data_IF_809095891833
#
_entry.id   IF_809095891833
#
_cell.length_a   1.000
_cell.length_b   1.000
_cell.length_c   1.000
_cell.angle_alpha   90.00
_cell.angle_beta   90.00
_cell.angle_gamma   90.00
#
_symmetry.space_group_name_H-M   'P 1'
#
loop_
_entity.id
_entity.type
_entity.pdbx_description
1 polymer ?
#
# COMPACT_ATOMS: atom_id res chain seq x y z
N UNK A 1 8.05 25.94 -6.38
CA UNK A 1 7.47 25.52 -5.39
C UNK A 1 7.21 23.75 -5.57
N UNK A 2 8.07 23.37 -5.01
CA UNK A 2 7.89 22.04 -4.49
C UNK A 2 6.05 21.30 -4.36
N UNK A 3 5.52 21.17 -5.43
CA UNK A 3 4.35 20.56 -5.12
C UNK A 3 5.22 18.90 -4.09
N UNK A 4 4.10 19.28 -2.79
CA UNK A 4 4.36 17.93 -1.46
C UNK A 4 3.74 16.73 -2.39
N UNK A 5 4.83 15.63 -2.82
CA UNK A 5 4.14 14.74 -2.98
C UNK A 5 3.07 13.99 -1.77
N UNK A 6 2.03 14.46 -2.31
CA UNK A 6 1.01 13.67 -0.89
C UNK A 6 1.11 11.97 -1.38
N UNK A 7 1.01 11.48 -0.26
CA UNK A 7 1.39 9.79 -0.78
C UNK A 7 -0.27 8.93 -0.55
N UNK A 8 -0.75 10.02 0.57
CA UNK A 8 -1.91 9.06 0.91
C UNK A 8 -2.84 10.54 1.17
N UNK A 9 -4.04 9.78 0.78
CA UNK A 9 -5.25 10.78 1.49
C UNK A 9 -5.88 10.53 2.95
N UNK A 10 -5.54 11.96 3.16
CA UNK A 10 -6.11 11.52 5.12
C UNK A 10 -7.60 11.28 5.71
N UNK A 11 -7.44 10.80 6.51
CA UNK A 11 -8.43 9.96 6.63
C UNK A 11 -9.04 10.73 8.06
N UNK A 12 -10.55 11.45 7.82
CA UNK A 12 -11.01 12.64 8.65
C UNK A 12 -11.39 11.69 10.30
N UNK A 13 -10.85 12.21 11.33
CA UNK A 13 -11.19 11.41 12.43
C UNK A 13 -12.14 11.46 13.19
N UNK A 14 -13.05 11.51 12.47
CA UNK A 14 -14.87 11.10 12.58
C UNK A 14 -14.99 10.06 11.59
N UNK A 15 -14.68 9.97 10.40
CA UNK A 15 -14.78 8.54 9.89
C UNK A 15 -15.00 7.24 10.44
N UNK A 16 -15.70 7.08 10.20
CA UNK A 16 -16.41 5.36 10.63
C UNK A 16 -15.15 3.90 9.83
N UNK A 17 -14.97 3.60 10.73
CA UNK A 17 -13.49 2.53 10.29
C UNK A 17 -14.39 0.82 10.69
N UNK A 18 -14.97 0.27 10.00
CA UNK A 18 -15.13 -1.26 10.04
C UNK A 18 -13.98 -2.59 10.05
N UNK A 19 -14.05 -2.93 10.48
CA UNK A 19 -13.04 -4.44 10.38
C UNK A 19 -14.19 -5.57 10.53
N UNK A 20 -13.93 -6.31 9.30
CA UNK A 20 -14.50 -7.66 9.49
C UNK A 20 -13.75 -9.03 9.69
N UNK A 21 -14.07 -9.47 10.56
CA UNK A 21 -13.37 -10.69 11.02
C UNK A 21 -14.11 -11.90 11.57
N UNK A 22 -12.98 -13.28 11.54
CA UNK A 22 -13.59 -14.31 12.23
C UNK A 22 -13.54 -14.06 14.42
N UNK A 23 -14.64 -14.71 14.41
CA UNK A 23 -13.97 -14.84 15.79
C UNK A 23 -12.91 -15.54 16.53
N UNK A 24 -12.37 -15.98 16.28
CA UNK A 24 -11.16 -16.15 16.56
C UNK A 24 -10.70 -14.99 16.48
N UNK A 25 -9.94 -14.59 15.38
CA UNK A 25 -8.91 -13.28 15.35
C UNK A 25 -9.65 -11.90 16.16
N UNK A 26 -10.71 -12.09 16.66
CA UNK A 26 -11.55 -10.89 17.45
C UNK A 26 -10.69 -11.63 19.12
N UNK A 27 -11.18 -12.93 19.23
CA UNK A 27 -10.53 -13.14 20.44
C UNK A 27 -9.40 -12.97 20.54
N UNK A 28 -8.50 -13.26 19.91
CA UNK A 28 -7.35 -12.73 19.57
C UNK A 28 -6.51 -11.36 20.11
N UNK A 29 -7.33 -10.56 19.08
CA UNK A 29 -7.51 -9.64 19.34
C UNK A 29 -7.69 -8.43 20.63
N UNK A 30 -8.92 -9.25 21.90
CA UNK A 30 -9.12 -8.61 22.77
C UNK A 30 -8.35 -9.32 23.97
N UNK A 31 -7.76 -10.45 23.29
CA UNK A 31 -6.88 -11.30 24.44
C UNK A 31 -5.58 -10.95 24.72
N UNK A 32 -5.57 -10.66 23.49
CA UNK A 32 -3.76 -10.12 23.45
C UNK A 32 -3.15 -8.45 23.25
N UNK A 33 -4.62 -8.01 23.38
CA UNK A 33 -4.72 -6.45 23.17
C UNK A 33 -3.70 -6.16 22.02
N UNK A 34 -3.92 -6.73 20.89
CA UNK A 34 -3.01 -6.92 20.23
C UNK A 34 -3.48 -6.35 18.39
N UNK A 35 -3.23 -5.86 17.65
CA UNK A 35 -3.57 -5.65 15.60
C UNK A 35 -2.62 -6.46 15.19
N UNK A 36 -3.36 -7.23 14.29
CA UNK A 36 -2.55 -7.82 13.55
C UNK A 36 -2.34 -7.07 11.98
N UNK A 37 -1.09 -6.71 11.65
CA UNK A 37 -0.87 -6.14 10.55
C UNK A 37 -0.09 -7.23 9.75
N UNK A 38 -0.81 -7.60 8.19
CA UNK A 38 -0.56 -8.35 7.08
C UNK A 38 0.63 -7.89 6.86
N UNK A 39 1.55 -8.84 6.48
CA UNK A 39 2.61 -8.45 5.30
C UNK A 39 2.07 -8.06 3.96
N UNK A 40 2.84 -7.41 3.09
CA UNK A 40 2.00 -6.73 1.71
C UNK A 40 2.05 -7.61 0.46
N UNK A 41 3.42 -8.65 0.82
CA UNK A 41 4.09 -9.68 0.16
C UNK A 41 2.71 -11.29 0.47
N UNK A 42 1.58 -11.29 1.53
CA UNK A 42 1.27 -11.86 1.63
C UNK A 42 -0.47 -11.97 0.67
N UNK A 43 -0.77 -10.58 0.22
CA UNK A 43 -1.55 -10.72 -0.43
C UNK A 43 -2.01 -11.19 -2.46
N UNK A 44 -3.20 -11.32 -2.59
CA UNK A 44 -3.26 -11.80 -3.36
C UNK A 44 -3.09 -11.25 -4.74
N UNK A 45 -3.33 -10.22 -4.36
CA UNK A 45 -3.46 -9.02 -6.09
C UNK A 45 -2.02 -8.80 -6.04
N UNK A 46 -1.16 -8.77 -7.19
CA UNK A 46 -0.01 -8.66 -7.38
C UNK A 46 0.04 -6.99 -7.62
N UNK A 47 -0.75 -6.64 -8.09
CA UNK A 47 -0.76 -4.84 -7.75
C UNK A 47 -0.63 -3.93 -6.31
N UNK A 48 -0.66 -4.79 -5.69
CA UNK A 48 -0.96 -4.14 -4.69
C UNK A 48 0.63 -4.27 -3.91
N UNK A 49 0.85 -2.65 -4.11
CA UNK A 49 2.46 -2.23 -3.34
C UNK A 49 3.19 -2.62 -4.62
N UNK A 50 3.01 -3.11 -5.73
CA UNK A 50 3.75 -3.15 -7.09
C UNK A 50 3.81 -1.82 -7.51
N UNK A 51 4.83 -1.17 -8.49
CA UNK A 51 5.24 0.20 -9.09
C UNK A 51 4.68 0.29 -10.06
N UNK A 52 3.14 -0.53 -10.20
CA UNK A 52 3.04 -0.36 -11.51
C UNK A 52 2.84 -0.71 -13.15
N UNK A 53 3.78 -1.85 -13.18
CA UNK A 53 4.47 -2.52 -14.10
C UNK A 53 4.39 -3.90 -14.75
N UNK A 54 3.26 -4.37 -14.34
CA UNK A 54 3.29 -5.85 -13.98
C UNK A 54 3.02 -6.76 -14.97
N UNK A 55 1.39 -5.50 -15.95
CA UNK A 55 0.93 -6.77 -17.03
C UNK A 55 1.25 -5.75 -18.47
N UNK A 56 1.72 -4.95 -18.69
CA UNK A 56 1.94 -4.10 -19.91
C UNK A 56 3.43 -3.75 -20.25
N UNK A 57 4.30 -4.69 -20.15
CA UNK A 57 5.71 -4.48 -20.86
C UNK A 57 6.09 -3.63 -21.76
N UNK A 58 5.00 -3.44 -22.59
CA UNK A 58 5.26 -2.36 -23.95
C UNK A 58 5.56 -0.74 -23.91
N UNK A 59 4.25 -0.45 -22.80
CA UNK A 59 3.08 0.81 -23.15
C UNK A 59 4.01 1.56 -22.17
N UNK A 60 4.27 1.09 -20.91
CA UNK A 60 4.78 2.02 -19.58
C UNK A 60 6.34 1.51 -19.55
N UNK A 61 6.76 0.63 -20.29
CA UNK A 61 8.34 0.73 -20.10
C UNK A 61 8.36 1.81 -21.21
N UNK A 62 8.24 2.15 -22.39
CA UNK A 62 8.47 3.53 -23.16
C UNK A 62 8.45 4.80 -22.71
N UNK A 63 7.17 4.80 -21.73
CA UNK A 63 7.08 6.37 -21.34
C UNK A 63 8.40 6.40 -19.94
N UNK A 64 8.44 5.04 -19.23
CA UNK A 64 9.65 5.41 -18.02
C UNK A 64 10.77 5.49 -18.81
N UNK A 65 11.71 4.60 -19.67
CA UNK A 65 12.54 4.07 -20.49
C UNK A 65 12.40 5.87 -21.17
N UNK A 66 12.17 6.66 -21.71
CA UNK A 66 12.17 8.02 -21.82
C UNK A 66 12.39 8.97 -21.06
N UNK A 67 11.79 8.78 -19.99
CA UNK A 67 12.09 9.76 -18.71
C UNK A 67 13.31 9.28 -18.27
N UNK A 68 13.51 8.46 -18.19
CA UNK A 68 14.71 7.91 -17.51
C UNK A 68 15.85 8.43 -19.08
N UNK A 69 16.12 8.09 -19.97
CA UNK A 69 16.90 8.66 -20.80
C UNK A 69 16.90 9.94 -20.77
N UNK A 70 15.92 10.52 -21.00
CA UNK A 70 15.98 12.41 -20.81
C UNK A 70 16.83 12.58 -19.17
N UNK A 71 16.25 11.67 -18.34
CA UNK A 71 16.87 12.11 -17.23
C UNK A 71 18.76 11.61 -16.74
N UNK A 72 19.20 10.81 -17.41
CA UNK A 72 20.31 10.56 -17.42
C UNK A 72 21.25 11.47 -18.63
N UNK A 73 20.39 11.93 -19.87
CA UNK A 73 20.87 13.25 -20.63
C UNK A 73 21.52 14.66 -19.78
N UNK A 74 20.40 14.71 -19.30
CA UNK A 74 19.77 15.98 -17.97
C UNK A 74 20.55 16.37 -17.14
N UNK A 75 21.27 15.47 -16.60
CA UNK A 75 22.20 15.19 -15.33
C UNK A 75 23.02 16.74 -15.35
N UNK A 76 22.96 17.27 -13.92
CA UNK A 76 24.36 18.68 -13.82
C UNK A 76 25.62 18.23 -14.22
N UNK A 77 25.91 19.84 -15.08
CA UNK A 77 27.35 19.44 -15.78
C UNK A 77 28.39 19.24 -14.80
N UNK A 78 29.22 18.22 -14.59
CA UNK A 78 30.00 17.57 -14.00
C UNK A 78 30.67 16.11 -14.11
N UNK A 79 29.18 15.53 -14.96
CA UNK A 79 30.21 14.31 -15.36
C UNK A 79 29.76 13.84 -16.88
N UNK A 80 29.81 14.88 -17.86
CA UNK A 80 29.77 14.78 -19.11
C UNK A 80 30.35 13.65 -19.79
N UNK A 81 30.43 12.56 -19.70
CA UNK A 81 30.77 11.36 -20.15
C UNK A 81 30.30 11.26 -21.61
N UNK A 82 30.66 11.37 -22.82
CA UNK A 82 30.07 11.52 -24.72
C UNK A 82 28.86 9.76 -24.06
N UNK A 83 27.63 10.49 -23.69
CA UNK A 83 26.58 9.78 -23.53
C UNK A 83 26.31 9.23 -24.71
N UNK A 84 26.85 7.95 -25.43
CA UNK A 84 26.39 7.22 -26.53
C UNK A 84 24.50 6.90 -26.56
N UNK A 85 24.12 6.91 -27.48
CA UNK A 85 22.41 6.39 -27.45
C UNK A 85 22.48 5.07 -26.58
N UNK A 86 23.67 4.04 -27.16
CA UNK A 86 23.51 2.55 -26.24
C UNK A 86 23.92 2.47 -24.72
N UNK A 87 24.58 3.45 -24.52
CA UNK A 87 25.25 3.80 -22.84
C UNK A 87 23.70 4.25 -22.40
N UNK A 88 22.93 5.17 -22.61
CA UNK A 88 21.94 5.90 -22.48
C UNK A 88 20.65 4.82 -22.19
N UNK A 89 20.46 3.91 -23.36
CA UNK A 89 19.40 2.83 -23.14
C UNK A 89 19.76 2.08 -22.37
N UNK A 90 20.80 1.57 -21.99
CA UNK A 90 21.19 0.53 -21.42
C UNK A 90 21.04 1.18 -19.78
N UNK A 91 21.43 1.99 -19.57
CA UNK A 91 21.57 2.64 -18.40
C UNK A 91 20.15 2.60 -17.77
N UNK A 92 19.37 3.19 -18.55
CA UNK A 92 17.83 3.24 -18.67
C UNK A 92 16.91 1.77 -18.41
N UNK A 93 17.61 0.87 -19.23
CA UNK A 93 16.74 -0.57 -18.58
C UNK A 93 17.08 -0.72 -17.48
N UNK A 94 18.15 -0.75 -17.31
CA UNK A 94 19.11 -1.69 -15.74
C UNK A 94 18.13 -0.75 -14.76
N UNK A 95 18.34 0.82 -14.94
CA UNK A 95 17.36 1.47 -13.78
C UNK A 95 16.00 1.16 -13.75
N UNK A 96 15.69 0.69 -14.73
CA UNK A 96 13.98 0.19 -14.60
C UNK A 96 13.85 -0.96 -13.93
N UNK A 97 14.53 -1.96 -14.50
CA UNK A 97 14.74 -3.22 -13.82
C UNK A 97 15.23 -3.38 -12.38
N UNK A 98 15.93 -2.45 -11.91
CA UNK A 98 16.32 -2.33 -10.45
C UNK A 98 14.63 -1.87 -10.09
N UNK A 99 13.92 -0.44 -10.34
CA UNK A 99 13.15 -0.18 -9.55
C UNK A 99 11.56 -1.29 -9.67
N UNK A 100 11.87 -2.17 -10.72
CA UNK A 100 10.90 -3.05 -10.50
C UNK A 100 10.97 -4.38 -9.65
N UNK A 101 11.97 -4.67 -9.29
CA UNK A 101 13.10 -5.81 -8.21
C UNK A 101 12.83 -4.96 -6.99
N UNK A 102 13.10 -3.70 -6.84
CA UNK A 102 12.94 -2.96 -5.58
C UNK A 102 11.15 -3.10 -4.91
N UNK A 103 10.40 -2.96 -5.67
CA UNK A 103 9.05 -2.64 -5.66
C UNK A 103 8.44 -4.50 -5.28
N UNK A 104 9.10 -5.31 -5.98
CA UNK A 104 8.38 -6.71 -5.21
C UNK A 104 9.09 -6.97 -4.05
N UNK A 105 10.65 -6.71 -3.36
CA UNK A 105 11.50 -6.93 -2.47
C UNK A 105 10.96 -6.59 -1.00
N UNK A 106 10.15 -4.56 -1.70
CA UNK A 106 9.72 -3.65 -0.29
C UNK A 106 8.26 -4.47 0.10
N UNK A 107 7.84 -5.33 -0.55
CA UNK A 107 6.65 -5.79 0.06
C UNK A 107 6.35 -6.44 0.97
N UNK A 108 7.51 -6.94 1.37
CA UNK A 108 7.88 -7.93 2.82
C UNK A 108 8.19 -7.21 3.91
N UNK A 109 8.53 -5.91 3.92
CA UNK A 109 8.80 -5.09 4.91
C UNK A 109 7.71 -4.21 5.01
N UNK A 110 6.48 -4.30 4.28
CA UNK A 110 5.63 -3.28 4.82
C UNK A 110 4.13 -4.07 5.31
N UNK A 111 3.63 -3.78 6.22
CA UNK A 111 2.77 -4.22 7.01
C UNK A 111 1.69 -3.27 7.22
N UNK A 112 0.31 -4.08 6.84
CA UNK A 112 -0.81 -3.31 6.84
C UNK A 112 -2.11 -3.81 7.61
N UNK A 113 -2.56 -3.00 8.24
CA UNK A 113 -4.71 -3.24 8.75
C UNK A 113 -5.33 -2.61 8.33
N UNK A 114 -5.73 -3.31 6.90
CA UNK A 114 -7.40 -3.09 6.78
C UNK A 114 -8.40 -2.57 6.98
N UNK A 115 -9.09 -1.36 6.96
CA UNK A 115 -10.36 -1.08 7.35
C UNK A 115 -11.35 -0.94 6.58
N UNK A 116 -12.30 -0.91 6.36
CA UNK A 116 -13.54 -0.64 5.72
C UNK A 116 -13.98 0.91 5.90
N UNK A 117 -13.90 1.91 5.29
CA UNK A 117 -14.91 3.42 5.52
C UNK A 117 -15.67 3.42 4.79
N UNK A 118 -16.77 3.57 5.63
CA UNK A 118 -18.74 3.59 5.68
C UNK A 118 -19.06 4.27 6.55
N UNK A 119 -20.15 5.34 6.54
CA UNK A 119 -21.26 5.60 7.39
C UNK A 119 -21.72 4.33 8.10
N UNK A 120 -21.97 3.18 7.46
CA UNK A 120 -22.60 2.17 7.45
C UNK A 120 -21.66 0.99 7.01
N UNK A 121 -22.49 -0.07 8.05
CA UNK A 121 -21.95 -1.32 7.48
C UNK A 121 -22.18 -2.03 6.29
N UNK A 122 -21.60 -2.93 5.40
CA UNK A 122 -21.56 -2.72 4.03
C UNK A 122 -21.84 -4.48 3.98
N UNK A 123 -22.82 -5.17 3.24
CA UNK A 123 -23.17 -6.12 3.11
C UNK A 123 -22.11 -7.07 1.78
N UNK A 124 -22.07 -6.05 0.92
CA UNK A 124 -20.54 -7.09 0.27
C UNK A 124 -19.46 -7.40 0.92
N UNK A 125 -18.91 -6.31 1.98
CA UNK A 125 -17.60 -6.65 3.18
C UNK A 125 -17.87 -8.39 4.08
N UNK A 126 -19.20 -7.83 4.57
CA UNK A 126 -19.74 -9.35 4.92
C UNK A 126 -19.41 -10.27 4.22
N UNK A 127 -20.33 -10.44 3.21
CA UNK A 127 -20.56 -11.74 1.86
C UNK A 127 -18.97 -12.07 2.15
N UNK A 128 -17.65 -11.07 1.46
CA UNK A 128 -16.84 -11.21 1.50
C UNK A 128 -15.98 -12.37 2.70
N UNK A 129 -15.83 -11.72 3.55
CA UNK A 129 -15.34 -12.31 5.05
C UNK A 129 -15.81 -12.87 6.05
N UNK A 130 -17.05 -13.28 5.74
CA UNK A 130 -18.11 -14.39 6.18
C UNK A 130 -18.66 -14.93 5.40
N UNK A 131 -17.99 -15.63 3.41
CA UNK A 131 -18.46 -16.16 3.51
C UNK A 131 -17.94 -17.96 3.58
N UNK A 132 -17.25 -18.46 4.50
CA UNK A 132 -16.56 -19.24 4.89
C UNK A 132 -16.46 -19.42 6.17
N UNK A 133 -17.38 -18.68 6.95
CA UNK A 133 -17.31 -18.55 8.69
C UNK A 133 -18.44 -18.24 9.16
N UNK A 134 -19.06 -19.02 9.64
CA UNK A 134 -20.35 -19.36 10.64
C UNK A 134 -20.38 -18.21 11.58
N UNK A 135 -19.27 -17.70 12.39
CA UNK A 135 -19.42 -16.60 13.54
C UNK A 135 -18.26 -15.69 12.70
N UNK A 136 -18.90 -15.19 12.01
CA UNK A 136 -17.62 -13.56 11.64
C UNK A 136 -18.75 -12.18 12.01
N UNK A 137 -17.91 -11.52 12.85
CA UNK A 137 -18.24 -10.36 13.38
C UNK A 137 -17.17 -8.87 12.64
N UNK A 138 -17.90 -7.93 12.74
CA UNK A 138 -17.81 -6.66 12.93
C UNK A 138 -17.23 -5.47 14.06
N UNK A 139 -16.03 -4.88 13.93
CA UNK A 139 -15.67 -4.01 15.34
C UNK A 139 -15.84 -2.96 14.24
N UNK A 140 -16.41 -1.70 15.04
CA UNK A 140 -16.64 -0.28 14.39
C UNK A 140 -15.55 0.58 15.52
N UNK A 141 -14.83 1.27 14.98
CA UNK A 141 -14.35 2.30 15.48
C UNK A 141 -14.41 3.32 14.98
N UNK A 142 -13.14 4.93 14.80
CA UNK A 142 -12.93 5.77 14.15
C UNK A 142 -11.60 6.25 13.92
N UNK A 143 -11.11 6.98 12.64
CA UNK A 143 -9.96 6.81 12.32
C UNK A 143 -9.37 8.21 13.57
N UNK A 144 -10.06 8.55 14.66
CA UNK A 144 -9.40 9.15 15.71
C UNK A 144 -8.82 7.88 16.69
N UNK A 145 -10.01 7.33 16.84
CA UNK A 145 -9.59 6.31 18.11
C UNK A 145 -8.29 4.93 17.62
N UNK A 146 -8.83 4.46 16.50
CA UNK A 146 -7.74 4.00 15.85
C UNK A 146 -6.38 4.65 16.20
N UNK A 147 -6.10 6.03 15.37
CA UNK A 147 -4.76 6.34 15.91
C UNK A 147 -4.49 6.87 17.45
N UNK A 148 -5.27 6.56 18.29
CA UNK A 148 -5.00 7.25 19.73
C UNK A 148 -4.83 5.00 19.83
N UNK A 149 -5.92 4.23 19.47
CA UNK A 149 -5.71 2.79 20.02
C UNK A 149 -4.25 2.36 20.05
N UNK A 150 -3.58 3.03 18.72
CA UNK A 150 -2.28 2.48 18.41
C UNK A 150 -0.86 3.30 19.01
N UNK A 151 -1.67 4.16 20.39
CA UNK A 151 -0.52 4.30 20.59
C UNK A 151 0.07 5.68 20.53
N UNK A 152 -0.37 6.39 19.24
CA UNK A 152 -0.40 7.85 18.60
C UNK A 152 1.08 7.50 17.89
N UNK A 153 1.75 6.06 17.59
CA UNK A 153 2.96 5.65 17.33
C UNK A 153 3.33 6.21 15.92
N UNK A 154 4.33 7.18 15.90
CA UNK A 154 4.75 7.57 14.44
C UNK A 154 5.16 6.83 13.57
N UNK A 155 5.56 5.67 13.72
CA UNK A 155 5.92 4.47 12.99
C UNK A 155 4.64 3.58 12.18
N UNK A 156 3.21 4.33 12.35
CA UNK A 156 2.33 4.14 11.31
C UNK A 156 1.27 5.29 10.74
N UNK A 157 1.06 4.88 9.94
CA UNK A 157 0.97 5.76 8.65
C UNK A 157 -0.95 5.25 8.53
N UNK A 158 -2.01 6.50 8.56
CA UNK A 158 -3.33 6.31 8.66
C UNK A 158 -3.84 6.71 6.97
N UNK A 159 -4.31 6.17 6.51
CA UNK A 159 -4.41 7.11 5.33
C UNK A 159 -5.72 5.81 4.42
N UNK A 160 -6.28 6.60 3.82
CA UNK A 160 -7.26 6.14 2.14
C UNK A 160 -6.51 5.53 1.15
N UNK A 161 -7.08 4.57 1.01
CA UNK A 161 -6.62 3.67 -0.55
C UNK A 161 -7.30 4.94 -1.54
N UNK A 162 -6.01 4.85 -2.42
CA UNK A 162 -6.53 5.28 -3.83
C UNK A 162 -6.71 4.22 -5.03
N UNK A 163 -7.90 4.18 -5.30
CA UNK A 163 -8.19 3.38 -6.63
C UNK A 163 -7.63 3.88 -7.91
N UNK A 164 -6.87 3.23 -8.44
CA UNK A 164 -6.30 3.72 -9.85
C UNK A 164 -6.04 2.48 -11.10
N UNK A 165 -6.34 2.99 -11.87
CA UNK A 165 -6.52 2.05 -13.42
C UNK A 165 -5.10 1.91 -13.78
N UNK A 166 -4.75 1.08 -13.38
CA UNK A 166 -3.36 0.39 -13.82
C UNK A 166 -2.71 -0.16 -15.20
N UNK A 167 -3.64 -0.03 -16.30
CA UNK A 167 -3.78 0.36 -17.70
C UNK A 167 -3.45 1.79 -18.48
N UNK A 168 -3.78 2.76 -17.29
CA UNK A 168 -4.03 4.12 -17.96
C UNK A 168 -2.81 5.16 -16.51
N UNK A 169 -2.70 4.38 -15.19
CA UNK A 169 -1.95 5.77 -14.34
C UNK A 169 -0.92 4.28 -13.20
N UNK A 170 0.00 5.38 -13.13
CA UNK A 170 0.70 4.52 -12.23
C UNK A 170 1.14 4.94 -10.70
N UNK A 171 1.26 3.86 -10.14
CA UNK A 171 1.46 3.85 -8.89
C UNK A 171 2.66 4.74 -8.67
N UNK A 172 3.06 5.37 -7.16
CA UNK A 172 3.88 6.19 -7.07
C UNK A 172 4.86 5.26 -6.75
N UNK A 173 5.93 5.48 -7.35
CA UNK A 173 7.24 4.87 -6.69
C UNK A 173 7.44 4.78 -5.34
N UNK A 174 7.23 6.05 -4.04
CA UNK A 174 7.62 5.70 -3.01
C UNK A 174 5.24 6.23 -2.38
N UNK A 175 5.18 4.83 -2.16
CA UNK A 175 3.85 5.06 -1.44
C UNK A 175 2.82 3.79 -2.17
N UNK A 176 3.04 3.63 -3.28
CA UNK A 176 2.63 2.35 -3.83
C UNK A 176 1.70 1.28 -3.39
N UNK A 177 2.39 1.05 -1.96
CA UNK A 177 1.01 0.34 -1.12
C UNK A 177 0.18 1.23 -0.95
N UNK A 178 -0.19 2.54 -0.89
CA UNK A 178 -1.83 3.37 -0.63
C UNK A 178 -2.41 3.27 -2.06
N UNK A 179 -1.95 2.55 -3.09
CA UNK A 179 -2.72 2.39 -4.53
C UNK A 179 -3.38 0.50 -4.33
N UNK A 180 -4.44 0.83 -5.22
CA UNK A 180 -5.04 -0.34 -5.31
C UNK A 180 -5.74 -0.14 -6.97
N UNK A 181 -6.05 -1.44 -7.61
CA UNK A 181 -7.05 -1.47 -8.74
C UNK A 181 -8.48 -1.24 -8.62
N UNK A 182 -8.91 -0.32 -9.44
CA UNK A 182 -9.74 0.81 -9.76
C UNK A 182 -11.34 -0.81 -9.59
N UNK A 183 -11.09 -1.83 -9.31
CA UNK A 183 -12.29 -2.87 -9.23
C UNK A 183 -11.98 -3.11 -8.20
N UNK A 184 -11.86 -2.97 -7.14
CA UNK A 184 -11.82 -3.02 -5.67
C UNK A 184 -12.17 -1.59 -4.84
N UNK A 185 -12.67 -0.96 -5.73
CA UNK A 185 -12.72 0.59 -5.33
C UNK A 185 -14.01 0.64 -4.13
N UNK A 186 -15.41 -0.87 -4.28
CA UNK A 186 -16.22 -0.80 -3.28
C UNK A 186 -16.17 -1.15 -1.93
N UNK A 187 -14.60 -1.45 -1.91
CA UNK A 187 -13.97 -1.89 -0.71
C UNK A 187 -13.81 -0.71 0.55
N UNK A 188 -13.75 0.52 -0.19
CA UNK A 188 -13.49 2.08 0.60
C UNK A 188 -12.35 2.02 1.21
N UNK A 189 -11.38 1.30 1.58
CA UNK A 189 -10.46 0.78 2.33
C UNK A 189 -9.42 2.17 2.56
N UNK A 190 -9.29 1.63 4.46
CA UNK A 190 -8.31 2.76 4.89
C UNK A 190 -7.58 1.74 5.48
N UNK A 191 -5.93 1.93 5.34
CA UNK A 191 -5.18 1.36 5.87
C UNK A 191 -4.17 2.08 7.36
N UNK A 192 -3.87 1.25 7.94
CA UNK A 192 -2.74 1.61 9.25
C UNK A 192 -1.76 0.81 8.15
N UNK A 193 -0.47 1.93 7.84
CA UNK A 193 0.76 1.14 7.74
C UNK A 193 1.81 0.98 8.36
N UNK A 194 2.41 0.15 8.11
CA UNK A 194 3.85 0.46 9.18
C UNK A 194 4.71 -0.13 8.22
N UNK A 195 6.36 0.18 8.56
CA UNK A 195 7.16 -0.46 8.00
C UNK A 195 8.42 -0.73 8.65
N UNK A 196 8.97 -1.84 8.43
CA UNK A 196 9.91 -2.61 9.42
C UNK A 196 11.37 -3.15 9.04
N UNK A 197 12.22 -2.88 9.40
CA UNK A 197 13.37 -3.31 8.16
C UNK A 197 13.24 -4.92 8.42
N UNK A 198 12.82 -5.14 9.25
CA UNK A 198 13.06 -7.44 9.55
C UNK A 198 12.14 -7.78 8.61
N UNK A 199 12.38 -8.26 7.58
CA UNK A 199 10.85 -9.32 6.44
C UNK A 199 10.33 -10.08 7.73
N UNK A 200 9.11 -10.21 7.86
CA UNK A 200 8.08 -11.38 8.32
C UNK A 200 7.18 -11.47 7.13
N UNK A 201 7.46 -12.99 7.02
CA UNK A 201 6.94 -13.74 6.01
C UNK A 201 5.02 -13.82 6.17
N UNK A 202 4.22 -13.48 7.08
CA UNK A 202 3.13 -13.37 7.18
C UNK A 202 2.41 -12.38 7.35
N UNK A 203 3.00 -11.81 9.10
CA UNK A 203 2.37 -10.11 9.56
C UNK A 203 3.21 -9.94 10.61
N UNK A 204 2.79 -9.42 11.60
CA UNK A 204 3.39 -8.50 12.51
C UNK A 204 1.76 -8.21 13.50
N UNK A 205 2.30 -8.03 14.57
CA UNK A 205 1.45 -7.67 15.64
C UNK A 205 1.94 -6.21 16.04
N UNK A 206 0.94 -5.38 16.78
CA UNK A 206 1.08 -3.95 17.45
C UNK A 206 0.29 -4.16 18.74
N UNK A 207 0.63 -3.56 19.91
CA UNK A 207 -0.12 -3.60 20.77
C UNK A 207 -1.42 -2.12 20.66
N UNK A 208 -2.42 -2.52 21.24
CA UNK A 208 -3.22 -1.71 21.18
C UNK A 208 -4.19 -1.59 22.16
N UNK A 209 -4.50 -0.27 23.02
CA UNK A 209 -5.36 -0.11 23.66
C UNK A 209 -7.02 -0.11 23.26
N UNK A 210 -7.50 -0.75 23.91
CA UNK A 210 -8.90 -1.37 23.69
C UNK A 210 -9.94 -1.38 24.70
N UNK A 211 -9.43 -0.22 25.66
CA UNK A 211 -9.81 0.58 26.80
C UNK A 211 -11.45 1.29 26.49
#
# INVERSE_FOLDING_TARGET
MSEEIIRYEEVSPTAKLWRYMDLAKFIFLIGKKKLYFASLESFEDIFEGAKGIIERKGIWNESYTEFLEWAIRTQPEGNMRDLTDEYVEKNAAMILSNLERAGVSERKYIFVSCWHCNQYESEAMWKLYSANVKNALAIQTTGQQLYEALGKDPSVEIGKVRYIDFTRQFAPINGSYWCKRKSFEYEQEVRAVTYVRKAACCGIEKDVDIE
#
